data_IF_928292194963
#
_entry.id   IF_928292194963
#
_cell.length_a   1.000
_cell.length_b   1.000
_cell.length_c   1.000
_cell.angle_alpha   90.00
_cell.angle_beta   90.00
_cell.angle_gamma   90.00
#
_symmetry.space_group_name_H-M   'P 1'
#
loop_
_entity.id
_entity.type
_entity.pdbx_description
1 polymer ?
#
# COMPACT_ATOMS: atom_id res chain seq x y z
N UNK A 1 19.68 58.93 -60.39
CA UNK A 1 18.45 58.08 -61.01
C UNK A 1 18.69 56.77 -59.78
N UNK A 2 18.21 56.75 -58.68
CA UNK A 2 18.04 55.73 -57.88
C UNK A 2 16.61 55.16 -57.81
N UNK A 3 16.30 54.53 -58.04
CA UNK A 3 14.81 53.74 -57.85
C UNK A 3 15.32 52.63 -57.17
N UNK A 4 14.67 53.26 -55.60
CA UNK A 4 14.40 52.03 -54.68
C UNK A 4 13.54 51.00 -54.75
N UNK A 5 14.17 49.71 -54.70
CA UNK A 5 12.80 48.40 -54.19
C UNK A 5 12.18 48.55 -53.22
N UNK A 6 10.58 48.69 -53.04
CA UNK A 6 9.74 48.03 -51.76
C UNK A 6 10.30 46.50 -51.70
N UNK A 7 10.26 45.92 -50.20
CA UNK A 7 10.38 44.60 -50.69
C UNK A 7 9.38 44.72 -49.40
N UNK A 8 8.15 44.23 -49.58
CA UNK A 8 6.83 43.90 -48.42
C UNK A 8 7.26 42.51 -47.53
N UNK A 9 7.35 42.84 -46.28
CA UNK A 9 6.04 41.44 -45.24
C UNK A 9 7.16 40.31 -45.21
N UNK A 10 7.39 40.10 -43.97
CA UNK A 10 6.42 39.40 -42.79
C UNK A 10 6.46 40.07 -41.55
N UNK A 11 6.07 39.69 -40.75
CA UNK A 11 5.65 40.05 -39.40
C UNK A 11 5.53 38.74 -38.94
N UNK A 12 6.20 38.16 -37.91
CA UNK A 12 5.87 36.81 -37.28
C UNK A 12 4.83 37.11 -36.79
N UNK A 13 4.12 35.77 -36.76
CA UNK A 13 2.44 35.56 -36.27
C UNK A 13 2.61 35.03 -35.15
N UNK A 14 2.35 36.27 -33.91
CA UNK A 14 2.51 36.38 -32.20
C UNK A 14 1.54 34.33 -32.04
N UNK A 15 2.95 33.33 -31.84
CA UNK A 15 2.05 32.30 -31.54
C UNK A 15 1.19 32.62 -30.00
N UNK A 16 0.11 32.69 -30.00
CA UNK A 16 -0.79 32.01 -28.66
C UNK A 16 -0.12 31.90 -27.88
N UNK A 17 0.23 32.08 -26.70
CA UNK A 17 0.62 31.31 -25.50
C UNK A 17 -0.59 30.68 -25.15
N UNK A 18 -1.15 29.42 -25.19
CA UNK A 18 -2.12 28.81 -24.58
C UNK A 18 -1.97 28.72 -23.15
N UNK A 19 -2.79 29.52 -22.72
CA UNK A 19 -2.84 30.19 -21.38
C UNK A 19 -3.13 28.44 -20.47
N UNK A 20 -2.25 27.79 -19.40
CA UNK A 20 -2.28 26.79 -18.80
C UNK A 20 -3.99 26.68 -18.47
N UNK A 21 -4.71 25.31 -18.76
CA UNK A 21 -6.10 25.66 -17.99
C UNK A 21 -5.81 25.44 -16.91
N UNK A 22 -6.42 25.90 -16.09
CA UNK A 22 -7.01 26.56 -14.49
C UNK A 22 -6.78 24.72 -14.08
N UNK A 23 -5.74 24.71 -13.48
CA UNK A 23 -5.81 22.85 -12.56
C UNK A 23 -7.34 23.48 -11.54
N UNK A 24 -8.76 22.22 -12.07
CA UNK A 24 -9.37 22.33 -10.79
C UNK A 24 -9.11 21.53 -9.54
N UNK A 25 -9.65 22.16 -8.57
CA UNK A 25 -9.10 21.67 -7.58
C UNK A 25 -10.03 21.16 -6.49
N UNK A 26 -10.23 19.52 -5.89
CA UNK A 26 -11.59 19.04 -5.42
C UNK A 26 -11.20 19.24 -3.98
N UNK A 27 -12.05 19.85 -3.03
CA UNK A 27 -11.82 19.62 -1.54
C UNK A 27 -12.52 18.43 -1.09
N UNK A 28 -11.27 17.65 -0.70
CA UNK A 28 -11.80 16.20 -0.20
C UNK A 28 -11.65 16.69 1.86
N UNK A 29 -12.64 16.05 2.30
CA UNK A 29 -12.72 16.17 3.91
C UNK A 29 -13.07 14.87 4.52
N UNK A 30 -12.00 14.35 4.57
CA UNK A 30 -11.33 13.07 5.89
C UNK A 30 -11.79 13.57 7.28
N UNK A 31 -13.24 13.00 8.01
CA UNK A 31 -13.89 13.48 8.79
C UNK A 31 -14.43 15.03 8.87
N UNK A 32 -13.11 16.02 9.96
CA UNK A 32 -13.26 17.19 10.02
C UNK A 32 -12.15 17.99 9.39
N UNK A 33 -11.22 17.63 8.58
CA UNK A 33 -10.11 18.25 8.29
C UNK A 33 -10.69 18.28 6.70
N UNK A 34 -10.06 19.69 5.89
CA UNK A 34 -10.24 19.75 4.85
C UNK A 34 -8.77 19.77 3.45
N UNK A 35 -8.37 18.93 2.69
CA UNK A 35 -7.59 19.14 1.64
C UNK A 35 -7.84 19.76 0.26
N UNK A 36 -7.29 20.24 0.00
CA UNK A 36 -7.50 20.72 -1.71
C UNK A 36 -6.46 19.50 -2.74
N UNK A 37 -7.26 19.09 -3.62
CA UNK A 37 -6.56 18.05 -4.33
C UNK A 37 -6.85 18.78 -5.99
N UNK A 38 -5.89 18.47 -6.92
CA UNK A 38 -6.30 18.38 -7.98
C UNK A 38 -6.93 17.53 -8.72
N UNK A 39 -7.97 17.68 -9.30
CA UNK A 39 -8.57 17.10 -9.96
C UNK A 39 -7.87 15.43 -10.75
N UNK A 40 -7.30 15.92 -11.40
CA UNK A 40 -6.22 14.89 -12.44
C UNK A 40 -6.08 14.26 -11.27
N UNK A 41 -4.88 14.68 -10.66
CA UNK A 41 -4.10 13.29 -9.45
C UNK A 41 -5.02 12.56 -8.60
N UNK A 42 -6.17 12.70 -8.72
CA UNK A 42 -7.60 12.35 -7.86
C UNK A 42 -8.02 10.41 -8.75
N UNK A 43 -7.80 10.92 -10.17
CA UNK A 43 -7.46 10.03 -11.00
C UNK A 43 -6.81 8.84 -10.60
N UNK A 44 -5.71 8.80 -10.42
CA UNK A 44 -4.73 7.68 -9.66
C UNK A 44 -4.96 6.96 -8.65
N UNK A 45 -6.03 7.23 -7.91
CA UNK A 45 -6.95 6.64 -6.78
C UNK A 45 -8.19 6.03 -7.76
N UNK A 46 -8.44 4.69 -7.27
CA UNK A 46 -8.96 3.52 -7.74
C UNK A 46 -10.39 3.96 -7.26
N UNK A 47 -10.38 4.60 -5.60
CA UNK A 47 -11.72 5.09 -5.26
C UNK A 47 -12.24 6.53 -5.71
N UNK A 48 -11.53 7.13 -5.92
CA UNK A 48 -12.11 8.22 -6.66
C UNK A 48 -12.15 8.55 -8.24
N UNK A 49 -11.86 7.06 -8.93
CA UNK A 49 -12.42 6.83 -10.38
C UNK A 49 -13.67 6.24 -10.32
N UNK A 50 -13.80 5.99 -9.34
CA UNK A 50 -15.38 4.81 -9.17
C UNK A 50 -16.46 5.34 -8.72
N UNK A 51 -15.69 7.05 -8.10
CA UNK A 51 -16.75 8.08 -7.71
C UNK A 51 -17.81 8.23 -9.06
N UNK A 52 -19.27 8.40 -9.00
CA UNK A 52 -19.66 8.24 -10.28
C UNK A 52 -19.77 9.41 -11.00
N UNK A 53 -19.26 10.72 -10.41
CA UNK A 53 -18.67 11.80 -10.94
C UNK A 53 -17.33 11.97 -11.57
N UNK A 54 -16.48 10.71 -11.37
CA UNK A 54 -15.14 11.09 -12.17
C UNK A 54 -15.69 9.98 -13.12
N UNK A 55 -16.67 9.08 -13.64
CA UNK A 55 -17.10 8.12 -14.35
C UNK A 55 -17.81 8.56 -15.53
N UNK A 56 -18.63 10.31 -14.81
CA UNK A 56 -19.97 10.25 -16.07
C UNK A 56 -19.87 11.18 -16.38
N UNK A 57 -18.51 11.85 -16.39
CA UNK A 57 -17.80 13.43 -17.06
C UNK A 57 -17.34 12.80 -18.51
N UNK A 58 -17.30 11.81 -18.54
CA UNK A 58 -17.13 11.24 -19.96
C UNK A 58 -18.64 11.73 -21.08
N UNK A 59 -19.83 11.75 -20.14
CA UNK A 59 -21.09 12.04 -20.74
C UNK A 59 -21.49 13.36 -20.59
N UNK A 60 -20.97 14.39 -20.42
CA UNK A 60 -20.76 15.72 -20.24
C UNK A 60 -22.28 16.47 -19.21
N UNK A 61 -22.90 15.72 -18.66
CA UNK A 61 -23.73 16.72 -18.10
C UNK A 61 -23.97 16.93 -16.60
N UNK A 62 -23.19 16.68 -15.82
CA UNK A 62 -23.16 17.30 -14.50
C UNK A 62 -21.82 18.33 -13.75
N UNK A 63 -22.48 19.07 -13.18
CA UNK A 63 -21.13 20.23 -12.81
C UNK A 63 -20.36 19.74 -12.23
N UNK A 64 -19.01 19.61 -11.70
CA UNK A 64 -18.01 18.71 -11.55
C UNK A 64 -17.94 19.49 -10.10
N UNK A 65 -17.96 18.14 -9.31
CA UNK A 65 -17.90 17.91 -7.64
C UNK A 65 -16.65 18.80 -7.70
N UNK A 66 -16.90 20.14 -5.94
CA UNK A 66 -16.24 20.62 -5.45
C UNK A 66 -15.59 20.43 -4.31
N UNK A 67 -16.55 19.67 -3.63
CA UNK A 67 -16.09 19.03 -1.95
C UNK A 67 -16.41 16.84 -1.84
N UNK A 68 -16.13 16.53 -1.64
CA UNK A 68 -16.25 14.93 -1.36
C UNK A 68 -16.26 15.05 0.07
N UNK A 69 -16.39 14.13 1.02
CA UNK A 69 -16.51 13.19 1.85
C UNK A 69 -15.85 12.71 2.13
N UNK A 70 -15.08 11.43 2.63
CA UNK A 70 -14.47 10.56 2.70
C UNK A 70 -14.22 10.12 4.13
N UNK A 71 -14.82 8.48 4.37
CA UNK A 71 -14.53 7.48 5.64
C UNK A 71 -13.36 7.08 5.84
N UNK A 72 -12.01 6.94 5.72
CA UNK A 72 -11.33 6.06 5.63
C UNK A 72 -11.38 5.06 6.96
N UNK A 73 -10.52 4.19 7.06
CA UNK A 73 -10.60 2.97 8.18
C UNK A 73 -9.95 3.17 9.29
N UNK A 74 -9.09 4.55 8.99
CA UNK A 74 -7.58 4.96 10.03
C UNK A 74 -7.70 6.46 9.79
N UNK A 75 -7.68 7.03 10.89
CA UNK A 75 -7.49 8.24 11.02
C UNK A 75 -6.05 9.02 10.50
N UNK A 76 -5.33 8.39 11.15
CA UNK A 76 -3.66 8.60 10.96
C UNK A 76 -4.03 8.53 9.37
N UNK A 77 -2.55 9.24 9.21
CA UNK A 77 -1.84 9.43 7.59
C UNK A 77 -2.82 9.47 6.56
N UNK A 78 -4.06 9.49 6.74
CA UNK A 78 -4.73 9.57 5.54
C UNK A 78 -4.50 10.66 5.01
N UNK A 79 -4.63 11.88 5.61
CA UNK A 79 -3.79 13.68 5.23
C UNK A 79 -2.47 13.56 4.21
N UNK A 80 -1.75 12.01 4.70
CA UNK A 80 -0.45 11.81 4.21
C UNK A 80 -0.49 11.36 2.88
N UNK A 81 -1.58 10.13 2.44
CA UNK A 81 -1.68 9.92 1.19
C UNK A 81 -2.39 10.80 0.56
N UNK A 82 -3.24 11.66 0.79
CA UNK A 82 -4.00 12.72 -0.12
C UNK A 82 -3.03 13.13 -0.33
N UNK A 83 -1.77 14.51 0.34
CA UNK A 83 -0.83 14.87 -0.10
C UNK A 83 -0.12 14.30 -1.14
N UNK A 84 0.25 13.02 -0.96
CA UNK A 84 0.91 12.27 -2.09
C UNK A 84 -0.01 12.11 -3.61
N UNK A 85 -1.22 12.19 -3.65
CA UNK A 85 -1.92 12.16 -4.47
C UNK A 85 -2.19 13.81 -5.30
N UNK A 86 -1.66 15.04 -3.87
CA UNK A 86 -1.40 16.25 -4.57
C UNK A 86 -0.24 16.81 -5.35
N UNK A 87 0.90 15.61 -5.10
CA UNK A 87 1.98 15.49 -5.70
C UNK A 87 3.10 15.85 -4.74
N UNK A 88 2.93 15.49 -3.22
CA UNK A 88 3.97 15.93 -2.48
C UNK A 88 4.04 14.67 -2.08
N UNK A 89 5.98 14.84 -1.71
CA UNK A 89 7.28 13.66 -1.55
C UNK A 89 6.53 13.53 -0.20
N UNK A 90 6.46 11.89 0.13
CA UNK A 90 6.16 11.43 1.38
C UNK A 90 6.75 11.72 2.70
N UNK A 91 7.29 11.60 3.37
CA UNK A 91 8.20 11.55 4.59
C UNK A 91 8.36 10.63 4.77
N UNK A 92 9.99 10.16 5.70
CA UNK A 92 9.84 8.52 5.78
C UNK A 92 9.14 7.99 6.51
N UNK A 93 9.03 8.74 7.83
CA UNK A 93 8.17 8.14 9.16
C UNK A 93 6.89 7.52 8.32
N UNK A 94 6.42 7.51 7.26
CA UNK A 94 5.12 7.19 6.64
C UNK A 94 5.55 5.54 6.93
N UNK A 95 6.41 4.92 6.59
CA UNK A 95 7.07 3.83 5.89
C UNK A 95 7.43 3.10 7.60
N UNK A 96 7.55 3.78 9.02
CA UNK A 96 7.39 3.19 9.92
C UNK A 96 6.51 2.93 11.44
N UNK A 97 6.83 1.70 11.83
CA UNK A 97 5.91 1.03 13.01
C UNK A 97 4.92 1.13 12.59
N UNK A 98 3.72 1.82 13.28
CA UNK A 98 2.06 2.24 13.25
C UNK A 98 1.65 3.22 12.12
N UNK A 99 2.86 4.09 11.43
CA UNK A 99 2.30 4.62 10.82
C UNK A 99 2.24 3.61 9.13
N UNK A 100 2.87 3.08 9.29
CA UNK A 100 3.44 1.87 8.35
C UNK A 100 1.85 1.39 7.81
N UNK A 101 1.07 0.70 9.00
CA UNK A 101 -0.20 0.24 9.45
C UNK A 101 -1.23 1.19 8.61
N UNK A 102 -1.08 2.19 8.97
CA UNK A 102 -1.88 3.10 8.66
C UNK A 102 -2.08 3.73 7.29
N UNK A 103 -1.15 4.21 6.68
CA UNK A 103 -0.55 4.03 5.03
C UNK A 103 -1.44 2.89 4.61
N UNK A 104 -1.12 1.26 5.11
CA UNK A 104 -1.43 0.49 4.09
C UNK A 104 -2.89 0.54 4.15
N UNK A 105 -3.79 0.75 4.99
CA UNK A 105 -4.86 0.46 5.01
C UNK A 105 -5.92 1.29 4.48
N UNK A 106 -5.07 2.78 4.34
CA UNK A 106 -5.53 3.88 3.94
C UNK A 106 -5.31 3.85 2.45
N UNK A 107 -4.53 3.30 1.97
CA UNK A 107 -3.78 3.72 0.65
C UNK A 107 -4.65 2.53 -0.09
N UNK A 108 -5.10 1.63 0.32
CA UNK A 108 -6.03 0.22 0.17
C UNK A 108 -7.27 0.71 0.06
N UNK A 109 -8.06 1.45 0.88
CA UNK A 109 -9.21 1.96 0.57
C UNK A 109 -9.26 3.08 -0.29
N UNK A 110 -8.10 3.93 -0.49
CA UNK A 110 -7.96 4.96 -1.54
C UNK A 110 -8.40 4.21 -2.78
N UNK A 111 -7.16 2.95 -2.85
CA UNK A 111 -7.01 2.24 -4.44
C UNK A 111 -5.79 3.20 -4.88
N UNK A 112 -4.70 3.73 -3.99
CA UNK A 112 -3.53 3.99 -4.86
C UNK A 112 -2.32 2.95 -4.54
N UNK A 113 -2.34 2.49 -6.15
CA UNK A 113 -1.51 1.65 -5.95
C UNK A 113 0.28 1.65 -6.17
N UNK A 114 0.11 2.89 -6.05
CA UNK A 114 2.00 3.38 -6.24
C UNK A 114 2.39 3.20 -4.64
N UNK A 115 1.44 3.92 -3.68
CA UNK A 115 1.34 4.08 -2.62
C UNK A 115 1.39 2.51 -1.50
N UNK A 116 0.56 1.20 -2.31
CA UNK A 116 0.55 -0.03 -1.61
C UNK A 116 1.96 -0.76 -2.11
N UNK A 117 2.63 -0.52 -3.07
CA UNK A 117 3.41 -0.86 -4.06
C UNK A 117 4.98 -0.41 -2.47
N UNK A 118 4.83 0.82 -2.47
CA UNK A 118 5.96 1.64 -1.60
C UNK A 118 5.45 0.97 -0.38
N UNK A 119 4.69 0.41 0.32
CA UNK A 119 4.26 -0.12 1.95
C UNK A 119 5.10 -1.43 1.76
N UNK A 120 4.77 -1.97 1.04
CA UNK A 120 5.11 -3.63 0.58
C UNK A 120 6.55 -3.84 0.42
N UNK A 121 7.20 -2.50 -0.44
CA UNK A 121 8.66 -3.01 -0.22
C UNK A 121 9.30 -2.03 0.74
N UNK A 122 8.77 -1.52 1.39
CA UNK A 122 8.98 -1.03 3.29
C UNK A 122 9.33 -1.78 4.12
N UNK A 123 8.34 -2.77 4.08
CA UNK A 123 7.56 -3.66 4.92
C UNK A 123 8.81 -4.13 5.68
N UNK A 124 9.59 -4.95 4.85
CA UNK A 124 10.82 -5.56 5.74
C UNK A 124 12.10 -5.01 6.43
N UNK A 125 12.28 -3.35 6.38
CA UNK A 125 12.96 -2.34 6.68
C UNK A 125 12.52 -2.07 8.10
N UNK A 126 11.25 -2.06 8.66
CA UNK A 126 10.84 -2.22 9.99
C UNK A 126 9.72 -3.48 10.68
N UNK A 127 10.18 -4.61 9.52
CA UNK A 127 8.85 -5.67 10.34
C UNK A 127 8.92 -6.10 11.75
N UNK A 128 10.12 -6.35 12.30
CA UNK A 128 9.70 -6.36 13.61
C UNK A 128 9.03 -5.91 14.93
N UNK A 129 8.75 -4.27 14.40
CA UNK A 129 8.30 -3.72 14.79
C UNK A 129 6.73 -3.35 14.25
N UNK A 130 6.82 -3.93 13.10
CA UNK A 130 5.40 -3.74 12.18
C UNK A 130 4.33 -4.53 13.14
N UNK A 131 4.92 -5.99 13.03
CA UNK A 131 4.28 -7.10 13.48
C UNK A 131 4.05 -7.04 14.89
N UNK A 132 4.07 -6.19 15.55
CA UNK A 132 4.21 -6.33 17.36
C UNK A 132 3.24 -5.54 17.49
N UNK A 133 2.50 -4.63 16.52
CA UNK A 133 1.76 -3.77 16.66
C UNK A 133 -0.14 -4.29 16.66
N UNK A 134 -0.87 -4.14 17.72
CA UNK A 134 -2.30 -4.83 17.83
C UNK A 134 -3.11 -4.98 16.70
N UNK A 135 -2.96 -3.95 15.80
CA UNK A 135 -3.49 -4.15 14.28
C UNK A 135 -2.96 -5.05 13.27
N UNK A 136 -2.03 -5.14 13.54
CA UNK A 136 -1.10 -6.25 12.45
C UNK A 136 -1.97 -7.63 12.93
N UNK A 137 -3.40 -7.49 12.25
CA UNK A 137 -3.77 -9.05 12.44
C UNK A 137 -4.98 -9.08 10.92
N UNK A 138 -5.63 -10.59 10.99
CA UNK A 138 -6.23 -10.60 9.89
C UNK A 138 -7.61 -9.77 10.01
N UNK A 139 -8.00 -9.51 10.90
CA UNK A 139 -9.43 -8.84 10.60
C UNK A 139 -9.16 -7.26 10.39
N UNK A 140 -7.84 -6.58 10.21
CA UNK A 140 -7.53 -5.10 9.80
C UNK A 140 -6.49 -5.49 8.53
N UNK A 141 -5.69 -6.31 8.19
CA UNK A 141 -5.08 -6.51 6.44
C UNK A 141 -5.69 -7.98 6.37
N UNK A 142 -6.24 -7.39 5.10
CA UNK A 142 -6.91 -8.63 4.31
C UNK A 142 -5.20 -9.57 4.27
N UNK A 143 -5.91 -10.67 3.90
CA UNK A 143 -4.91 -11.88 2.88
C UNK A 143 -3.44 -10.96 2.15
N UNK A 144 -4.62 -10.48 1.16
CA UNK A 144 -4.08 -9.86 -0.25
C UNK A 144 -2.46 -9.70 0.18
N UNK A 145 -2.56 -8.72 1.15
CA UNK A 145 -1.18 -7.63 1.68
C UNK A 145 -0.42 -8.71 2.01
N UNK A 146 -1.37 -9.62 2.57
CA UNK A 146 0.63 -10.44 3.70
C UNK A 146 1.10 -11.53 2.11
N UNK A 147 -0.05 -11.58 1.51
CA UNK A 147 0.64 -12.45 0.45
C UNK A 147 1.80 -11.87 -0.56
N UNK A 148 1.24 -10.06 -0.86
CA UNK A 148 2.05 -9.20 -1.44
C UNK A 148 3.37 -8.86 -1.00
N UNK A 149 3.24 -9.28 0.62
CA UNK A 149 4.43 -8.60 1.09
C UNK A 149 5.54 -9.95 1.22
N UNK A 150 4.85 -11.33 1.35
CA UNK A 150 6.11 -12.49 1.39
C UNK A 150 6.69 -12.43 0.06
N UNK A 151 5.56 -11.83 -1.20
CA UNK A 151 6.59 -12.40 -2.46
C UNK A 151 7.82 -11.42 -2.85
N UNK A 152 7.76 -10.35 -1.43
CA UNK A 152 9.47 -9.73 -1.81
C UNK A 152 10.06 -10.12 -1.75
N UNK A 153 10.92 -9.68 -3.16
CA UNK A 153 12.39 -10.30 -3.75
C UNK A 153 13.23 -10.15 -2.60
N UNK A 154 13.88 -9.18 -1.36
CA UNK A 154 14.34 -8.73 -0.19
C UNK A 154 14.68 -10.40 0.69
N UNK A 155 14.31 -11.41 -0.14
CA UNK A 155 15.07 -12.83 0.58
C UNK A 155 14.83 -12.58 2.21
N UNK A 156 13.75 -12.47 2.77
CA UNK A 156 13.36 -12.86 3.75
C UNK A 156 13.74 -14.12 4.45
N UNK A 157 13.72 -14.87 5.21
CA UNK A 157 14.22 -16.07 5.78
C UNK A 157 12.54 -16.91 6.07
N UNK A 158 12.82 -18.44 5.60
CA UNK A 158 11.26 -18.92 6.14
C UNK A 158 10.85 -18.67 7.94
N UNK A 159 11.81 -18.85 8.24
CA UNK A 159 11.68 -18.23 9.76
C UNK A 159 10.79 -17.04 9.86
N UNK A 160 11.64 -15.91 9.52
CA UNK A 160 10.55 -14.35 9.69
C UNK A 160 9.19 -14.30 8.80
N UNK A 161 9.45 -14.86 8.01
CA UNK A 161 7.95 -15.01 7.07
C UNK A 161 7.04 -16.01 7.43
N UNK A 162 7.37 -16.79 8.38
CA UNK A 162 6.52 -17.37 9.30
C UNK A 162 6.21 -16.85 10.96
N UNK A 163 7.17 -16.25 11.45
CA UNK A 163 7.00 -15.58 12.46
C UNK A 163 6.06 -14.25 12.01
N UNK A 164 6.11 -13.53 10.76
CA UNK A 164 4.70 -12.39 10.39
C UNK A 164 3.86 -13.02 9.72
N UNK A 165 3.49 -14.70 9.26
CA UNK A 165 2.11 -14.86 9.26
C UNK A 165 1.55 -15.34 10.50
N UNK A 166 2.19 -16.04 11.47
CA UNK A 166 1.58 -16.40 12.89
C UNK A 166 1.53 -14.84 13.90
N UNK A 167 1.99 -13.87 13.79
CA UNK A 167 1.44 -12.84 14.39
C UNK A 167 0.61 -12.27 13.47
N UNK A 168 0.31 -12.44 12.47
CA UNK A 168 -0.92 -11.93 11.53
C UNK A 168 -2.23 -12.63 11.66
N UNK A 169 -2.04 -13.85 11.90
CA UNK A 169 -2.78 -14.75 12.73
C UNK A 169 -3.10 -14.42 13.99
N UNK A 170 -2.40 -14.44 14.66
CA UNK A 170 -2.20 -14.21 16.35
C UNK A 170 -3.90 -13.20 17.01
N UNK A 171 -4.98 -14.11 16.53
CA UNK A 171 -5.94 -13.26 16.98
C UNK A 171 -6.48 -14.47 17.95
N UNK A 172 -6.92 -13.65 19.14
CA UNK A 172 -7.89 -14.82 19.99
C UNK A 172 -9.30 -15.28 19.13
N UNK A 173 -9.38 -16.02 18.46
CA UNK A 173 -10.52 -16.96 17.90
C UNK A 173 -10.00 -17.26 16.26
N UNK A 174 -9.20 -16.77 15.97
CA UNK A 174 -8.65 -17.95 14.99
C UNK A 174 -8.74 -19.23 14.09
N UNK A 175 -10.07 -19.52 14.16
CA UNK A 175 -10.18 -20.64 14.30
C UNK A 175 -9.72 -21.46 12.61
N UNK A 176 -9.74 -21.15 12.06
CA UNK A 176 -9.55 -21.55 10.52
C UNK A 176 -8.44 -21.22 9.87
N UNK A 177 -7.42 -22.29 10.65
CA UNK A 177 -5.65 -21.75 10.44
C UNK A 177 -5.42 -22.65 8.67
N UNK A 178 -6.34 -22.81 7.86
CA UNK A 178 -6.03 -23.33 6.44
C UNK A 178 -5.64 -22.22 5.57
N UNK A 179 -5.87 -20.89 5.56
CA UNK A 179 -5.21 -20.08 5.01
C UNK A 179 -3.69 -19.52 5.53
N UNK A 180 -3.49 -19.80 6.20
CA UNK A 180 -2.22 -19.57 7.45
C UNK A 180 -1.17 -20.78 6.71
N UNK A 181 -1.46 -22.23 6.85
CA UNK A 181 -0.77 -23.05 6.28
C UNK A 181 -0.52 -23.24 4.69
N UNK A 182 -1.73 -22.69 3.73
CA UNK A 182 -1.24 -22.24 2.64
C UNK A 182 -0.08 -21.43 2.23
N UNK A 183 0.07 -20.39 2.91
CA UNK A 183 0.87 -19.40 3.22
C UNK A 183 2.27 -19.66 3.66
N UNK A 184 1.82 -20.73 4.54
CA UNK A 184 3.36 -21.44 5.27
C UNK A 184 4.17 -22.14 4.05
N UNK A 185 3.48 -22.84 3.24
CA UNK A 185 3.48 -23.73 2.31
C UNK A 185 4.29 -23.19 0.84
N UNK A 186 3.46 -22.19 1.01
CA UNK A 186 3.63 -21.53 -0.58
C UNK A 186 4.89 -20.39 -0.61
N UNK A 187 5.25 -20.33 0.97
CA UNK A 187 6.46 -18.96 0.69
C UNK A 187 7.70 -19.54 2.12
N UNK A 188 7.25 -20.51 2.81
CA UNK A 188 8.56 -20.96 3.38
C UNK A 188 9.28 -22.04 3.18
N UNK A 189 9.43 -22.38 2.07
CA UNK A 189 10.09 -23.81 1.47
C UNK A 189 11.71 -23.81 1.49
N UNK A 190 12.27 -23.32 1.80
CA UNK A 190 13.89 -22.94 2.32
C UNK A 190 13.96 -24.06 3.44
N UNK A 191 15.47 -24.21 3.35
CA UNK A 191 15.95 -24.93 4.23
C UNK A 191 16.58 -23.72 5.50
N UNK A 192 16.05 -22.80 5.86
CA UNK A 192 16.03 -21.45 6.89
C UNK A 192 15.52 -22.63 8.08
N UNK A 193 14.51 -23.48 8.07
CA UNK A 193 14.11 -24.02 8.88
C UNK A 193 15.21 -24.90 10.52
N UNK A 194 15.57 -23.85 11.53
CA UNK A 194 16.18 -24.04 12.28
C UNK A 194 15.64 -24.31 13.21
N UNK A 195 16.15 -25.28 14.48
CA UNK A 195 15.93 -26.21 15.42
C UNK A 195 15.21 -24.74 16.65
N UNK A 196 16.46 -23.89 16.96
CA UNK A 196 16.16 -22.56 17.25
C UNK A 196 15.23 -21.81 17.09
N UNK A 197 14.95 -21.49 16.00
CA UNK A 197 13.71 -20.83 15.25
C UNK A 197 12.30 -21.40 15.53
N UNK A 198 12.30 -22.50 15.38
CA UNK A 198 11.00 -23.59 14.71
C UNK A 198 10.66 -23.57 16.92
N UNK A 199 12.13 -23.46 18.25
CA UNK A 199 11.86 -23.65 19.68
C UNK A 199 11.22 -22.14 20.41
N UNK A 200 11.74 -21.10 19.39
CA UNK A 200 11.31 -20.01 19.69
C UNK A 200 10.10 -19.48 19.13
N UNK A 201 9.39 -19.86 17.87
CA UNK A 201 8.13 -19.88 17.48
C UNK A 201 7.47 -21.01 18.43
N UNK A 202 7.69 -21.66 18.18
CA UNK A 202 6.97 -22.90 19.64
C UNK A 202 6.84 -21.95 21.15
N UNK A 203 7.70 -21.72 21.34
CA UNK A 203 7.76 -21.31 22.89
C UNK A 203 6.29 -19.62 22.88
N UNK A 204 6.51 -19.04 21.89
CA UNK A 204 5.55 -18.07 21.44
C UNK A 204 3.60 -18.29 20.76
N UNK A 205 3.84 -19.45 19.94
CA UNK A 205 2.61 -20.04 19.07
C UNK A 205 2.16 -21.00 19.64
N UNK A 206 2.92 -22.14 20.72
CA UNK A 206 2.35 -23.27 21.24
C UNK A 206 2.02 -24.33 19.75
N UNK A 207 0.64 -24.36 20.18
CA UNK A 207 -0.82 -25.03 19.31
C UNK A 207 -0.72 -25.10 17.79
N UNK A 208 -0.31 -23.93 17.62
CA UNK A 208 -0.46 -23.37 16.24
C UNK A 208 0.52 -23.85 15.34
N UNK A 209 1.83 -23.83 15.81
CA UNK A 209 3.10 -24.03 15.41
C UNK A 209 3.02 -25.77 14.51
N UNK A 210 2.86 -26.19 15.62
CA UNK A 210 3.09 -27.88 15.07
C UNK A 210 2.05 -28.12 13.40
N UNK A 211 0.96 -27.50 13.87
CA UNK A 211 -0.05 -27.25 12.61
C UNK A 211 0.49 -26.49 11.28
N UNK A 212 1.57 -25.78 11.63
CA UNK A 212 1.74 -24.69 10.15
C UNK A 212 3.38 -25.49 10.02
N UNK A 213 4.16 -25.95 10.58
CA UNK A 213 5.46 -26.65 10.25
C UNK A 213 5.27 -27.64 9.68
N UNK A 214 6.09 -28.05 8.16
CA UNK A 214 5.84 -28.67 7.12
C UNK A 214 6.97 -30.19 7.85
N UNK A 215 5.55 -31.19 7.74
CA UNK A 215 6.35 -32.52 8.38
C UNK A 215 7.66 -33.16 7.88
N UNK A 216 8.11 -32.46 7.08
CA UNK A 216 9.30 -33.57 6.59
C UNK A 216 10.08 -32.12 7.11
N UNK A 217 9.70 -31.18 7.49
CA UNK A 217 10.95 -30.13 8.21
C UNK A 217 11.36 -30.93 9.84
N UNK A 218 9.79 -31.25 9.99
CA UNK A 218 9.30 -31.62 11.29
C UNK A 218 10.67 -32.44 11.93
N UNK A 219 10.78 -33.95 10.65
CA UNK A 219 11.65 -34.85 10.38
C UNK A 219 12.96 -34.40 10.75
N UNK A 220 13.37 -33.75 9.69
CA UNK A 220 14.84 -33.68 9.78
C UNK A 220 15.30 -32.63 11.21
N UNK A 221 14.63 -32.16 11.44
CA UNK A 221 14.58 -31.44 12.81
C UNK A 221 14.82 -32.09 14.08
N UNK A 222 14.09 -33.66 14.27
CA UNK A 222 14.10 -34.37 14.92
C UNK A 222 15.59 -35.44 14.89
N UNK A 223 15.56 -35.69 13.25
CA UNK A 223 16.85 -36.72 13.09
C UNK A 223 18.19 -35.90 13.03
N UNK A 224 18.60 -35.16 13.08
CA UNK A 224 19.59 -34.05 13.57
C UNK A 224 20.05 -34.33 14.72
N UNK A 225 19.66 -35.51 15.44
CA UNK A 225 20.52 -35.56 16.71
C UNK A 225 21.83 -36.30 16.69
N UNK A 226 22.85 -34.86 16.25
CA UNK A 226 24.62 -35.24 16.45
C UNK A 226 24.87 -33.47 16.67
#
# INVERSE_FOLDING_TARGET
MNGQTNEAEKKPQDMKATSPVPTQLVRIRPYSTAVRVPRKNLERSGYFRAHADFAQQADGEQPPIKDIEVKPPDSLRVLDCLAYLSGHKLPAYCFEGSNWMSMLRNADYLQIDELLTMCYQSFWNEWKTTIKNPSFKHTTIPIIHIEKILDIKTNPSSIEKAEVMLEWANAPNFRDQEPIYKLVRNHCTDATWTRMGVRTLAQRFKDTLTQIVPADTWLQMVLKRE
#
